data_IF_908620809981
#
_entry.id   IF_908620809981
#
_cell.length_a   1.000
_cell.length_b   1.000
_cell.length_c   1.000
_cell.angle_alpha   90.00
_cell.angle_beta   90.00
_cell.angle_gamma   90.00
#
_symmetry.space_group_name_H-M   'P 1'
#
loop_
_entity.id
_entity.type
_entity.pdbx_description
1 polymer ?
#
# COMPACT_ATOMS: atom_id res chain seq x y z
N UNK A 1 -0.91 -14.84 40.63
CA UNK A 1 -1.39 -14.61 39.06
C UNK A 1 -2.61 -14.80 39.33
N UNK A 2 -3.36 -13.52 38.21
CA UNK A 2 -5.22 -13.85 38.56
C UNK A 2 -5.24 -15.00 37.75
N UNK A 3 -5.95 -15.73 37.66
CA UNK A 3 -6.24 -16.90 36.61
C UNK A 3 -7.78 -16.42 35.75
N UNK A 4 -7.37 -15.68 34.82
CA UNK A 4 -8.71 -15.68 33.90
C UNK A 4 -9.31 -17.27 32.93
N UNK A 5 -10.54 -17.31 32.95
CA UNK A 5 -11.27 -18.54 32.15
C UNK A 5 -11.64 -17.46 30.67
N UNK A 6 -11.78 -18.36 29.80
CA UNK A 6 -12.33 -18.12 28.43
C UNK A 6 -13.38 -18.98 28.18
N UNK A 7 -14.22 -18.51 27.47
CA UNK A 7 -15.71 -19.39 27.65
C UNK A 7 -15.76 -19.55 25.38
N UNK A 8 -15.63 -20.26 25.32
CA UNK A 8 -15.97 -20.69 24.03
C UNK A 8 -17.15 -21.04 23.28
N UNK A 9 -17.90 -20.85 22.20
CA UNK A 9 -19.15 -21.02 22.01
C UNK A 9 -18.98 -22.77 20.98
N UNK A 10 -19.52 -23.54 21.00
CA UNK A 10 -19.57 -24.84 20.23
C UNK A 10 -18.90 -24.64 18.92
N UNK A 11 -19.55 -23.96 18.20
CA UNK A 11 -18.69 -23.55 16.99
C UNK A 11 -17.29 -23.10 16.95
N UNK A 12 -16.95 -22.77 17.90
CA UNK A 12 -15.18 -21.91 18.23
C UNK A 12 -14.73 -22.96 18.64
N UNK A 13 -14.95 -24.05 19.47
CA UNK A 13 -14.50 -24.73 20.54
C UNK A 13 -13.64 -25.58 18.92
N UNK A 14 -14.97 -26.54 18.09
CA UNK A 14 -15.05 -27.43 16.97
C UNK A 14 -13.59 -26.76 16.20
N UNK A 15 -13.33 -25.25 15.72
CA UNK A 15 -13.17 -24.82 14.51
C UNK A 15 -11.56 -24.33 15.56
N UNK A 16 -11.31 -24.15 16.37
CA UNK A 16 -10.10 -24.00 17.23
C UNK A 16 -9.53 -25.73 16.88
N UNK A 17 -10.32 -26.66 17.55
CA UNK A 17 -9.69 -28.37 17.76
C UNK A 17 -9.20 -28.85 16.21
N UNK A 18 -10.12 -28.32 15.06
CA UNK A 18 -9.47 -28.62 13.67
C UNK A 18 -8.06 -27.76 13.38
N UNK A 19 -7.97 -26.61 14.08
CA UNK A 19 -6.92 -25.43 13.22
C UNK A 19 -5.96 -25.64 14.13
N UNK A 20 -5.92 -25.81 15.18
CA UNK A 20 -4.90 -25.86 16.21
C UNK A 20 -3.73 -26.55 16.42
N UNK A 21 -3.61 -27.82 15.42
CA UNK A 21 -2.29 -28.74 15.17
C UNK A 21 -1.45 -28.11 13.97
N UNK A 22 -2.10 -27.88 13.81
CA UNK A 22 -1.23 -27.17 12.07
C UNK A 22 -0.71 -25.80 12.84
N UNK A 23 -1.00 -25.17 13.72
CA UNK A 23 0.01 -24.01 14.23
C UNK A 23 1.23 -24.62 15.30
N UNK A 24 1.37 -25.84 15.65
CA UNK A 24 2.09 -26.42 16.08
C UNK A 24 2.50 -25.85 18.02
N UNK A 25 1.63 -24.69 18.19
CA UNK A 25 1.75 -24.10 19.68
C UNK A 25 0.43 -24.63 20.27
N UNK A 26 0.55 -24.22 21.78
CA UNK A 26 -0.72 -24.32 22.41
C UNK A 26 -2.02 -23.35 22.34
N UNK A 27 -3.16 -23.78 22.36
CA UNK A 27 -4.44 -22.30 22.07
C UNK A 27 -3.77 -21.33 23.43
N UNK A 28 -3.53 -21.12 24.67
CA UNK A 28 -3.10 -19.81 25.31
C UNK A 28 -1.91 -19.37 24.51
N UNK A 29 -0.79 -19.49 23.76
CA UNK A 29 0.47 -19.14 22.75
C UNK A 29 -0.81 -18.84 21.63
N UNK A 30 -1.58 -19.07 21.30
CA UNK A 30 -2.22 -19.01 20.04
C UNK A 30 -3.17 -18.27 20.33
N UNK A 31 -4.02 -17.67 21.29
CA UNK A 31 -4.36 -16.67 21.68
C UNK A 31 -4.06 -15.38 21.74
N UNK A 32 -2.53 -15.54 22.35
CA UNK A 32 -1.85 -14.35 23.16
C UNK A 32 -1.16 -13.80 21.78
N UNK A 33 -0.95 -14.83 20.81
CA UNK A 33 0.06 -14.40 19.35
C UNK A 33 -1.10 -13.31 18.95
N UNK A 34 -2.31 -13.91 18.89
CA UNK A 34 -3.89 -13.29 17.62
C UNK A 34 -4.12 -12.31 19.02
N UNK A 35 -3.87 -11.81 19.99
CA UNK A 35 -4.24 -10.72 20.65
C UNK A 35 -3.32 -9.46 20.44
N UNK A 36 -1.61 -10.09 20.33
CA UNK A 36 -0.90 -9.33 20.06
C UNK A 36 -1.09 -8.44 18.82
N UNK A 37 -1.36 -9.53 18.01
CA UNK A 37 -1.39 -9.03 16.21
C UNK A 37 -2.54 -8.11 16.24
N UNK A 38 -3.87 -8.24 16.99
CA UNK A 38 -4.82 -7.33 16.95
C UNK A 38 -4.57 -6.01 17.45
N UNK A 39 -3.57 -6.15 18.47
CA UNK A 39 -3.31 -4.43 19.37
C UNK A 39 -2.39 -4.06 18.28
N UNK A 40 -0.97 -4.78 17.64
CA UNK A 40 -0.69 -3.65 16.84
C UNK A 40 -1.28 -3.54 15.35
N UNK A 41 -2.26 -4.55 15.10
CA UNK A 41 -2.88 -3.78 13.72
C UNK A 41 -3.76 -2.53 13.98
N UNK A 42 -4.05 -2.13 15.15
CA UNK A 42 -5.08 -1.39 15.64
C UNK A 42 -4.29 -0.32 16.04
N UNK A 43 -2.79 -0.29 16.48
CA UNK A 43 -2.03 0.70 16.46
C UNK A 43 -1.53 1.26 15.28
N UNK A 44 -1.29 0.57 14.32
CA UNK A 44 -0.59 1.01 13.00
C UNK A 44 -2.26 1.61 12.41
N UNK A 45 -3.32 1.02 12.04
CA UNK A 45 -4.16 2.03 12.32
C UNK A 45 -4.40 3.48 12.73
N UNK A 46 -3.86 3.22 13.58
CA UNK A 46 -4.51 4.55 14.89
C UNK A 46 -2.95 5.45 13.86
N UNK A 47 -1.89 4.92 13.35
CA UNK A 47 -1.11 6.01 13.12
C UNK A 47 -0.96 6.20 11.60
N UNK A 48 -2.30 5.51 10.76
CA UNK A 48 -2.36 6.28 9.02
C UNK A 48 -2.14 4.85 8.77
N UNK A 49 -1.29 3.78 9.27
CA UNK A 49 -1.01 2.53 8.07
C UNK A 49 -2.36 1.90 8.15
N UNK A 50 -2.76 1.82 6.78
CA UNK A 50 -3.13 0.13 6.21
C UNK A 50 -2.65 -0.51 5.30
N UNK A 51 -3.46 -1.46 4.66
CA UNK A 51 -3.26 -2.31 4.00
C UNK A 51 -3.03 -1.96 2.85
N UNK A 52 -1.64 -1.48 1.72
CA UNK A 52 -1.34 -1.23 0.68
C UNK A 52 -1.59 -2.52 -0.61
N UNK A 53 -2.07 -2.37 -1.47
CA UNK A 53 -2.25 -3.44 -2.58
C UNK A 53 -1.94 -2.51 -3.97
N UNK A 54 -0.65 -3.08 -4.18
CA UNK A 54 -0.24 -2.70 -5.84
C UNK A 54 -0.21 -3.91 -6.49
N UNK A 55 -0.09 -3.11 -7.95
CA UNK A 55 0.01 -4.23 -9.05
C UNK A 55 1.26 -4.02 -9.88
N UNK A 56 1.82 -4.72 -10.03
CA UNK A 56 3.29 -4.76 -10.95
C UNK A 56 3.57 -5.57 -11.69
N UNK A 57 4.06 -4.80 -12.91
CA UNK A 57 4.01 -5.87 -14.25
C UNK A 57 3.47 -5.00 -15.12
N UNK A 58 3.49 -5.71 -16.37
CA UNK A 58 3.21 -4.62 -17.65
C UNK A 58 2.89 -5.89 -18.52
N UNK A 59 1.89 -5.47 -19.78
CA UNK A 59 1.61 -6.34 -20.83
C UNK A 59 0.62 -6.94 -20.50
N UNK A 60 -0.64 -6.94 -19.44
CA UNK A 60 -1.25 -8.04 -18.89
C UNK A 60 -0.77 -9.25 -17.92
N UNK A 61 0.64 -9.52 -17.29
CA UNK A 61 0.76 -9.84 -16.70
C UNK A 61 1.53 -8.90 -15.80
N UNK A 62 0.78 -9.44 -14.47
CA UNK A 62 0.83 -8.74 -13.16
C UNK A 62 0.46 -9.43 -11.58
N UNK A 63 1.67 -8.99 -10.80
CA UNK A 63 1.93 -9.45 -9.70
C UNK A 63 1.19 -8.34 -8.64
N UNK A 64 0.58 -8.78 -7.50
CA UNK A 64 0.09 -8.29 -6.14
C UNK A 64 0.79 -8.27 -5.10
N UNK A 65 1.41 -6.81 -5.15
CA UNK A 65 2.19 -6.66 -3.94
C UNK A 65 1.61 -6.22 -2.68
N UNK A 66 1.75 -7.15 -1.25
CA UNK A 66 0.44 -6.71 -0.17
C UNK A 66 1.78 -6.12 1.07
N UNK A 67 1.25 -5.04 1.67
CA UNK A 67 2.64 -4.87 3.09
C UNK A 67 1.22 -3.60 3.45
N UNK A 68 1.83 -3.34 4.83
CA UNK A 68 1.53 -2.43 5.86
C UNK A 68 2.05 -0.96 5.37
N UNK A 69 1.23 -0.14 5.15
CA UNK A 69 1.91 1.39 4.53
C UNK A 69 0.96 2.26 4.69
N UNK A 70 1.51 3.55 4.81
CA UNK A 70 0.90 4.70 4.50
C UNK A 70 1.38 5.43 3.64
N UNK A 71 0.11 6.59 2.98
CA UNK A 71 1.10 7.22 1.54
C UNK A 71 0.98 8.61 1.81
N UNK A 72 2.39 8.75 1.80
CA UNK A 72 2.95 10.11 2.13
C UNK A 72 3.39 11.05 1.00
N UNK A 73 3.59 10.22 -0.39
CA UNK A 73 3.92 11.38 -1.46
C UNK A 73 2.62 10.68 -2.61
N UNK A 74 2.23 11.58 -3.70
CA UNK A 74 1.38 11.29 -4.61
C UNK A 74 1.48 12.20 -6.01
N UNK A 75 1.88 11.66 -7.34
CA UNK A 75 1.75 13.08 -8.08
C UNK A 75 1.50 12.14 -9.19
N UNK A 76 0.87 12.83 -10.13
CA UNK A 76 -0.06 12.69 -11.39
C UNK A 76 1.00 13.35 -12.86
N UNK A 77 1.55 13.03 -13.56
CA UNK A 77 1.37 13.39 -14.85
C UNK A 77 0.50 13.16 -15.79
N UNK A 78 0.05 14.03 -16.47
CA UNK A 78 -1.14 13.73 -17.77
C UNK A 78 0.12 13.73 -18.98
N UNK A 79 0.03 12.83 -20.29
CA UNK A 79 0.53 12.87 -21.18
C UNK A 79 -0.29 12.41 -22.76
N UNK A 80 -1.50 13.57 -22.37
CA UNK A 80 -2.79 12.79 -23.09
C UNK A 80 -4.03 11.93 -22.67
N UNK A 81 -3.66 10.97 -23.11
CA UNK A 81 -5.17 10.01 -22.78
C UNK A 81 -4.57 9.01 -21.76
N UNK A 82 -2.66 8.86 -21.43
CA UNK A 82 -2.11 8.42 -20.77
C UNK A 82 -1.79 9.21 -19.27
N UNK A 83 -1.93 8.47 -18.36
CA UNK A 83 -1.76 8.70 -16.65
C UNK A 83 -0.83 7.76 -16.16
N UNK A 84 0.62 9.15 -15.95
CA UNK A 84 1.49 8.30 -15.09
C UNK A 84 1.56 9.05 -13.56
N UNK A 85 1.12 8.10 -12.73
CA UNK A 85 1.02 8.00 -11.34
C UNK A 85 2.25 7.72 -10.31
N UNK A 86 3.15 8.52 -9.92
CA UNK A 86 3.89 8.24 -8.82
C UNK A 86 3.25 8.37 -7.17
N UNK A 87 3.71 7.50 -6.53
CA UNK A 87 3.40 7.05 -4.93
C UNK A 87 4.56 6.60 -4.19
N UNK A 88 4.54 7.67 -2.93
CA UNK A 88 5.75 6.72 -2.26
C UNK A 88 4.52 6.10 -0.86
N UNK A 89 5.18 5.37 -0.41
CA UNK A 89 4.72 4.90 0.87
C UNK A 89 5.41 4.48 2.22
N UNK A 90 5.09 4.72 3.43
CA UNK A 90 6.01 4.52 4.40
C UNK A 90 5.29 3.11 4.81
N UNK A 91 6.18 2.38 5.17
CA UNK A 91 5.81 1.30 5.69
C UNK A 91 5.96 1.05 7.08
N UNK A 92 5.38 -0.10 7.60
CA UNK A 92 5.52 0.35 8.97
C UNK A 92 6.60 -0.53 10.03
N UNK A 93 7.47 -0.89 8.91
CA UNK A 93 8.77 -1.37 9.16
C UNK A 93 9.89 -0.64 9.20
N UNK A 94 9.32 0.79 8.69
CA UNK A 94 10.35 1.77 8.43
C UNK A 94 10.98 1.93 7.06
N UNK A 95 10.38 1.27 6.47
CA UNK A 95 11.02 1.63 4.81
C UNK A 95 10.23 2.39 3.92
N UNK A 96 11.03 2.89 2.83
CA UNK A 96 9.83 3.45 1.86
C UNK A 96 9.60 2.24 0.45
N UNK A 97 8.34 2.45 -0.10
CA UNK A 97 8.08 1.92 -1.13
C UNK A 97 7.61 2.82 -2.21
N UNK A 98 8.42 3.32 -3.34
CA UNK A 98 8.27 3.91 -4.37
C UNK A 98 7.42 2.94 -5.58
N UNK A 99 6.52 3.72 -5.84
CA UNK A 99 5.54 3.16 -6.92
C UNK A 99 5.24 3.90 -7.51
N UNK A 100 5.48 3.30 -9.24
CA UNK A 100 5.12 4.20 -10.51
C UNK A 100 4.18 3.55 -11.84
N UNK A 101 2.80 3.64 -11.96
CA UNK A 101 2.10 3.16 -12.90
C UNK A 101 1.84 4.40 -13.94
N UNK A 102 1.47 3.75 -15.16
CA UNK A 102 1.18 4.15 -16.16
C UNK A 102 0.04 2.70 -16.59
N UNK A 103 -1.26 4.28 -17.00
CA UNK A 103 -2.56 3.72 -16.93
C UNK A 103 -3.46 4.81 -18.03
N UNK A 104 -4.49 4.29 -18.73
CA UNK A 104 -5.28 5.06 -19.50
C UNK A 104 -5.98 6.15 -18.91
N UNK A 105 -6.04 6.73 -19.43
CA UNK A 105 -7.33 8.11 -18.90
C UNK A 105 -8.34 7.92 -19.78
N UNK A 106 -9.45 7.06 -19.03
CA UNK A 106 -10.63 7.09 -19.89
C UNK A 106 -11.60 8.43 -20.17
N UNK A 107 -11.22 9.20 -19.68
CA UNK A 107 -12.11 10.23 -19.61
C UNK A 107 -11.63 11.26 -20.65
N UNK A 108 -10.52 11.01 -20.89
CA UNK A 108 -9.26 11.96 -22.13
C UNK A 108 -10.26 11.47 -23.21
N UNK A 109 -10.96 13.02 -23.79
CA UNK A 109 -11.44 13.19 -25.66
C UNK A 109 -10.62 14.06 -26.11
N UNK A 110 -10.03 13.56 -27.48
CA UNK A 110 -8.78 14.56 -27.93
C UNK A 110 -10.19 15.49 -28.74
N UNK A 111 -9.60 16.57 -28.78
CA UNK A 111 -10.36 17.67 -29.15
C UNK A 111 -9.12 18.28 -30.61
N UNK A 112 -9.97 17.37 -31.48
CA UNK A 112 -9.38 17.94 -32.59
C UNK A 112 -9.66 16.81 -33.84
N UNK A 113 -9.43 17.33 -35.44
CA UNK A 113 -10.36 15.94 -36.44
C UNK A 113 -8.93 15.18 -36.77
N UNK A 114 -7.67 15.77 -36.35
CA UNK A 114 -7.03 14.25 -36.64
C UNK A 114 -6.95 13.38 -35.67
N UNK A 115 -7.24 12.05 -36.24
CA UNK A 115 -6.61 10.49 -35.93
C UNK A 115 -5.04 10.55 -36.06
N UNK A 116 -4.49 11.07 -34.97
CA UNK A 116 -3.01 10.88 -34.77
C UNK A 116 -2.77 9.62 -34.34
N UNK A 117 -1.91 8.81 -35.16
CA UNK A 117 -1.09 7.37 -35.05
C UNK A 117 -0.50 7.52 -34.11
N UNK A 118 -0.11 8.29 -33.02
CA UNK A 118 0.14 8.25 -31.36
C UNK A 118 -0.34 7.84 -30.56
N UNK A 119 1.04 6.55 -29.89
CA UNK A 119 0.00 6.14 -28.88
C UNK A 119 -0.11 6.40 -27.78
N UNK A 120 -0.91 7.69 -27.34
CA UNK A 120 -1.03 8.37 -26.04
C UNK A 120 -2.17 9.39 -26.75
N UNK A 121 -3.14 9.22 -28.08
CA UNK A 121 -4.21 10.02 -28.28
C UNK A 121 -5.47 9.13 -27.94
N UNK A 122 -5.44 7.44 -27.91
CA UNK A 122 -6.78 6.79 -27.76
C UNK A 122 -6.46 5.93 -26.05
N UNK A 123 -7.15 6.09 -25.30
CA UNK A 123 -6.93 5.43 -23.73
C UNK A 123 -7.00 3.88 -24.37
N UNK A 124 -7.41 3.08 -25.35
CA UNK A 124 -7.02 1.95 -25.87
C UNK A 124 -5.84 1.41 -26.27
N UNK A 125 -5.05 2.72 -26.46
CA UNK A 125 -3.67 2.51 -27.00
C UNK A 125 -2.23 2.49 -26.14
N UNK A 126 -2.71 2.75 -25.07
CA UNK A 126 -1.88 3.20 -23.42
C UNK A 126 -1.43 1.95 -22.92
N UNK A 127 -0.16 1.86 -23.34
CA UNK A 127 0.92 0.78 -22.37
C UNK A 127 0.01 0.98 -20.93
N UNK A 128 -0.35 0.01 -20.13
CA UNK A 128 -0.29 -0.09 -18.99
C UNK A 128 0.87 -1.17 -18.47
N UNK A 129 1.41 -0.87 -17.64
CA UNK A 129 2.55 -1.24 -16.35
C UNK A 129 2.40 -0.52 -14.80
N UNK A 130 3.42 -1.29 -14.10
CA UNK A 130 3.52 -0.86 -12.78
C UNK A 130 4.70 -1.20 -12.54
N UNK A 131 5.64 -0.02 -11.79
CA UNK A 131 6.90 -0.65 -11.14
C UNK A 131 6.69 -0.20 -9.55
N UNK A 132 7.43 -1.38 -8.83
CA UNK A 132 7.84 -0.66 -7.09
C UNK A 132 9.17 -0.63 -6.61
N UNK A 133 9.90 -0.10 -6.33
CA UNK A 133 11.46 -0.47 -5.87
C UNK A 133 10.96 0.25 -4.62
N UNK A 134 11.57 -0.96 -3.39
CA UNK A 134 11.87 -0.45 -1.79
C UNK A 134 13.60 -0.28 -1.82
N UNK A 135 12.95 1.03 -0.87
CA UNK A 135 14.52 1.76 -0.15
C UNK A 135 14.57 1.95 1.22
N UNK A 136 15.54 1.85 1.78
CA UNK A 136 15.59 1.59 3.38
C UNK A 136 15.80 2.81 3.51
N UNK A 137 16.09 4.25 3.07
CA UNK A 137 15.85 5.46 3.67
C UNK A 137 15.82 6.30 2.86
N UNK A 138 14.99 7.76 3.32
CA UNK A 138 14.26 8.58 2.13
C UNK A 138 15.27 9.28 1.10
N UNK A 139 16.28 9.48 1.77
CA UNK A 139 17.47 10.27 0.75
C UNK A 139 17.44 9.34 -0.48
N UNK A 140 17.56 8.05 -0.50
CA UNK A 140 17.18 7.16 -2.00
C UNK A 140 16.61 7.61 -2.53
N UNK A 141 15.10 7.80 -2.15
CA UNK A 141 13.75 8.48 -2.57
C UNK A 141 14.57 9.02 -4.06
N UNK A 142 15.26 10.10 -3.95
CA UNK A 142 16.01 11.28 -4.43
C UNK A 142 16.40 10.69 -6.11
N UNK A 143 15.98 9.08 -6.42
CA UNK A 143 16.45 8.73 -7.30
C UNK A 143 15.75 8.46 -8.41
N UNK A 144 14.35 8.52 -8.07
CA UNK A 144 12.58 8.20 -8.40
C UNK A 144 12.00 9.27 -8.26
N UNK A 145 11.79 10.65 -7.33
CA UNK A 145 11.13 11.65 -7.44
C UNK A 145 11.92 13.18 -7.08
N UNK A 146 11.37 14.26 -7.51
CA UNK A 146 11.84 15.24 -7.53
C UNK A 146 12.83 15.78 -6.01
N UNK A 147 14.07 16.58 -5.98
CA UNK A 147 14.92 16.56 -4.50
C UNK A 147 13.68 17.52 -3.95
N UNK A 148 13.44 18.13 -4.38
CA UNK A 148 12.63 19.24 -3.54
C UNK A 148 11.39 18.66 -3.08
N UNK A 149 10.69 17.73 -3.32
CA UNK A 149 9.68 16.40 -2.97
C UNK A 149 10.15 15.66 -1.82
N UNK A 150 11.49 15.42 -1.80
CA UNK A 150 11.93 14.54 -0.68
C UNK A 150 12.57 15.37 0.40
N UNK A 151 12.98 16.69 0.58
CA UNK A 151 12.96 17.62 1.27
C UNK A 151 12.01 18.02 2.22
N UNK A 152 10.62 17.39 1.48
CA UNK A 152 9.45 17.99 1.54
C UNK A 152 8.56 17.02 2.79
N UNK A 153 8.53 15.97 2.13
CA UNK A 153 9.05 14.58 2.85
C UNK A 153 9.94 14.68 4.26
N UNK A 154 10.88 14.48 4.26
CA UNK A 154 11.96 14.80 5.27
C UNK A 154 11.03 15.75 6.72
N UNK A 155 10.91 16.72 6.17
CA UNK A 155 10.28 18.19 7.05
C UNK A 155 8.81 17.87 7.77
N UNK A 156 7.68 17.17 6.87
CA UNK A 156 7.05 16.60 7.13
C UNK A 156 7.07 15.18 8.35
N UNK A 157 7.74 14.48 7.68
CA UNK A 157 7.59 13.28 8.89
C UNK A 157 8.15 13.45 10.07
N UNK A 158 9.09 14.78 10.39
CA UNK A 158 9.72 14.98 11.71
C UNK A 158 8.24 15.28 12.41
N UNK A 159 6.76 16.01 11.57
CA UNK A 159 5.91 16.15 12.05
C UNK A 159 5.16 15.29 12.79
N UNK A 160 4.58 15.02 14.28
CA UNK A 160 3.77 14.05 14.65
C UNK A 160 2.30 14.24 13.82
N UNK A 161 1.91 12.89 13.74
CA UNK A 161 0.51 12.81 12.81
C UNK A 161 -0.55 13.71 13.88
N UNK A 162 -1.30 14.83 13.36
CA UNK A 162 -2.52 15.37 14.22
C UNK A 162 -3.68 14.83 13.66
N UNK A 163 -4.63 14.19 15.06
CA UNK A 163 -5.52 13.64 14.81
C UNK A 163 -6.87 14.95 14.84
N UNK A 164 -7.13 15.55 13.78
CA UNK A 164 -8.40 16.27 14.19
C UNK A 164 -9.64 15.80 14.01
N UNK A 165 -10.67 16.11 15.39
CA UNK A 165 -11.74 15.69 15.49
C UNK A 165 -12.94 16.25 15.08
N UNK A 166 -13.17 16.42 13.61
CA UNK A 166 -13.87 17.25 12.82
C UNK A 166 -14.97 16.79 12.01
#
# INVERSE_FOLDING_TARGET
MANKTIYFSHSDERYIEGTLPDLSMSLSAALMAGYRLLVERQQATHDGFHEVQLRVGKDGVYQHKIFMGRKIYRTIAKDKAALREQRVYLTQKGRYVYYERNHADWNYWPTGTQRSTQTNDNPATVKQWGRMEVVDTIDELAAYIPERAVQNLQQSLEQPVEHLDI
#
